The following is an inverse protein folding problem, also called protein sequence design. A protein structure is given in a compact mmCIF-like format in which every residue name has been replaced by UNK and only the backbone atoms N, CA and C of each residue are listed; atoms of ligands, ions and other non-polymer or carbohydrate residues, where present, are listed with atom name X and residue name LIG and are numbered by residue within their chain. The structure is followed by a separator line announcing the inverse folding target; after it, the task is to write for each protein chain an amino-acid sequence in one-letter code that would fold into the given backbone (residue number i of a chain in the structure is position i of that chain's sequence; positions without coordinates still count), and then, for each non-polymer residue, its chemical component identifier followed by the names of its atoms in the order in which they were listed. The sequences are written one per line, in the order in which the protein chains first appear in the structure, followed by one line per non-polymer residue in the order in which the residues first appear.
data_IF_126114265523
#
_entry.id   IF_126114265523
#
_cell.length_a   1.000
_cell.length_b   1.000
_cell.length_c   1.000
_cell.angle_alpha   90.00
_cell.angle_beta   90.00
_cell.angle_gamma   90.00
#
_symmetry.space_group_name_H-M   'P 1'
#
loop_
_entity.id
_entity.type
_entity.pdbx_description
1 polymer ?
#
# COMPACT_ATOMS: atom_id res chain seq x y z
N UNK A 1 2.77 17.55 -19.64
CA UNK A 1 3.26 18.98 -20.43
C UNK A 1 3.30 19.49 -18.79
N UNK A 2 2.05 19.89 -18.25
CA UNK A 2 1.94 20.52 -16.95
C UNK A 2 2.71 19.91 -16.13
N UNK A 3 2.93 18.65 -15.28
CA UNK A 3 3.80 17.84 -14.58
C UNK A 3 5.07 18.28 -15.32
N UNK A 4 5.68 18.43 -16.01
CA UNK A 4 7.43 18.43 -16.44
C UNK A 4 7.58 19.87 -15.93
N UNK A 5 6.35 20.99 -16.12
CA UNK A 5 6.60 22.82 -15.78
C UNK A 5 6.83 22.37 -13.69
N UNK A 6 5.74 21.80 -13.65
CA UNK A 6 5.72 21.35 -11.93
C UNK A 6 7.09 20.80 -11.36
N UNK A 7 7.47 19.93 -11.79
CA UNK A 7 8.51 19.60 -11.58
C UNK A 7 10.17 20.30 -11.81
N UNK A 8 10.30 21.07 -13.10
CA UNK A 8 11.36 22.35 -13.47
C UNK A 8 11.40 23.45 -12.08
N UNK A 9 9.59 23.86 -11.73
CA UNK A 9 9.43 24.47 -10.49
C UNK A 9 9.93 24.33 -8.90
N UNK A 10 9.57 23.32 -9.40
CA UNK A 10 10.20 22.31 -8.08
C UNK A 10 11.57 22.12 -7.90
N UNK A 11 12.68 21.65 -9.16
CA UNK A 11 13.92 22.12 -8.78
C UNK A 11 14.27 23.26 -8.64
N UNK A 12 13.60 24.55 -9.30
CA UNK A 12 14.41 26.09 -8.75
C UNK A 12 14.18 26.31 -7.89
N UNK A 13 12.93 26.10 -6.74
CA UNK A 13 12.80 26.30 -5.42
C UNK A 13 13.44 25.56 -4.47
N UNK A 14 13.87 24.35 -4.74
CA UNK A 14 14.38 23.80 -4.16
C UNK A 14 16.55 24.10 -4.58
N UNK A 15 16.63 24.74 -5.15
CA UNK A 15 17.87 25.45 -5.54
C UNK A 15 18.06 26.41 -4.98
N UNK A 16 16.95 27.42 -4.53
CA UNK A 16 16.87 28.62 -3.65
C UNK A 16 17.18 28.61 -2.37
N UNK A 17 16.33 27.21 -1.81
CA UNK A 17 16.17 26.80 -0.31
C UNK A 17 17.99 25.87 0.16
N UNK A 18 17.80 25.25 -0.80
CA UNK A 18 18.91 24.48 -0.30
C UNK A 18 18.46 22.66 0.16
N UNK A 19 19.04 21.69 -0.32
CA UNK A 19 18.92 20.89 0.17
C UNK A 19 18.81 20.48 1.52
N UNK A 20 17.49 19.55 2.16
CA UNK A 20 17.64 19.32 3.72
C UNK A 20 18.66 18.53 3.86
N UNK A 21 19.19 18.06 5.32
CA UNK A 21 19.78 17.01 5.65
C UNK A 21 18.95 15.92 6.81
N UNK A 22 19.97 15.17 7.29
CA UNK A 22 18.98 14.07 7.80
C UNK A 22 19.01 14.58 9.74
N UNK A 23 19.92 16.06 10.00
CA UNK A 23 20.33 16.72 11.38
C UNK A 23 19.10 17.69 10.88
N UNK A 24 18.87 18.08 9.64
CA UNK A 24 17.55 19.26 9.77
C UNK A 24 18.85 20.15 10.05
N UNK A 25 19.98 20.20 9.84
CA UNK A 25 21.04 21.56 9.48
C UNK A 25 21.13 22.41 9.08
N UNK A 26 21.03 24.05 8.87
CA UNK A 26 21.12 24.93 7.50
C UNK A 26 22.70 25.23 7.19
N UNK A 27 23.29 24.59 6.55
CA UNK A 27 24.75 24.33 6.14
C UNK A 27 25.08 25.69 5.55
N UNK A 28 23.80 26.78 5.29
CA UNK A 28 24.27 28.32 4.81
C UNK A 28 24.63 29.01 5.87
N UNK A 29 24.29 28.46 7.20
CA UNK A 29 24.90 29.30 8.52
C UNK A 29 26.17 29.85 8.49
N UNK A 30 27.10 28.17 8.24
CA UNK A 30 28.47 27.81 8.05
C UNK A 30 29.48 28.07 7.10
N UNK A 31 29.50 29.23 6.72
CA UNK A 31 30.62 29.63 5.26
C UNK A 31 32.06 29.74 5.27
N UNK A 32 32.44 29.47 5.00
CA UNK A 32 33.87 29.79 4.51
C UNK A 32 34.48 30.77 4.34
N UNK A 33 35.75 31.59 3.86
CA UNK A 33 35.99 32.74 3.57
C UNK A 33 35.48 33.18 2.09
N UNK A 34 35.35 31.93 0.97
CA UNK A 34 34.80 32.17 -0.42
C UNK A 34 33.35 32.47 -0.45
N UNK A 35 32.48 32.57 1.09
CA UNK A 35 30.96 31.93 1.06
C UNK A 35 30.90 30.84 0.66
N UNK A 36 31.35 29.81 0.43
CA UNK A 36 30.88 28.54 0.02
C UNK A 36 30.64 27.47 1.85
N UNK A 37 29.23 26.89 1.66
CA UNK A 37 28.89 26.35 2.65
C UNK A 37 29.91 25.01 3.71
N UNK A 38 30.40 25.08 4.93
CA UNK A 38 31.73 24.32 5.40
C UNK A 38 31.10 22.63 5.09
N UNK A 39 29.87 22.66 5.26
CA UNK A 39 29.33 21.27 5.61
C UNK A 39 28.49 20.68 4.05
N UNK A 40 28.72 21.70 2.83
CA UNK A 40 28.44 21.29 1.45
C UNK A 40 29.51 20.63 0.91
N UNK A 41 29.32 19.65 -0.10
CA UNK A 41 29.86 19.13 -1.16
C UNK A 41 29.14 19.63 -2.22
N UNK A 42 30.41 19.07 -3.76
CA UNK A 42 29.54 19.39 -5.05
C UNK A 42 28.49 18.95 -5.74
N UNK A 43 27.50 18.84 -6.14
CA UNK A 43 26.93 17.68 -6.31
C UNK A 43 27.27 16.67 -7.22
N UNK A 44 27.79 17.07 -8.60
CA UNK A 44 28.81 16.33 -9.37
C UNK A 44 30.17 16.63 -9.28
N UNK A 45 31.15 15.61 -9.01
CA UNK A 45 30.30 13.87 -9.34
C UNK A 45 29.59 13.13 -8.43
N UNK A 46 29.75 14.05 -7.33
CA UNK A 46 29.83 12.78 -5.91
C UNK A 46 28.16 12.26 -5.92
N UNK A 47 27.03 13.14 -5.88
CA UNK A 47 25.39 13.23 -5.77
C UNK A 47 25.14 12.45 -6.92
N UNK A 48 26.03 12.62 -8.37
CA UNK A 48 25.69 12.26 -9.53
C UNK A 48 26.24 10.62 -9.18
N UNK A 49 26.98 10.19 -9.12
CA UNK A 49 27.71 8.58 -9.27
C UNK A 49 26.77 7.91 -8.10
N UNK A 50 26.76 8.49 -6.49
CA UNK A 50 25.29 7.83 -5.74
C UNK A 50 24.50 7.46 -6.60
N UNK A 51 23.43 8.37 -6.91
CA UNK A 51 22.26 8.29 -7.51
C UNK A 51 22.02 7.47 -8.96
N UNK A 52 23.34 7.74 -8.92
CA UNK A 52 23.23 6.06 -10.73
C UNK A 52 23.17 4.55 -10.10
N UNK A 53 23.75 4.85 -8.75
CA UNK A 53 24.18 3.01 -8.14
C UNK A 53 22.63 3.27 -7.76
N UNK A 54 21.50 4.28 -6.93
CA UNK A 54 20.66 3.77 -7.08
C UNK A 54 19.73 3.55 -7.72
N UNK A 55 19.73 4.41 -8.91
CA UNK A 55 18.86 3.96 -10.13
C UNK A 55 19.15 2.27 -10.70
N UNK A 56 20.30 2.28 -10.59
CA UNK A 56 20.94 0.70 -11.05
C UNK A 56 20.04 0.18 -10.34
N UNK A 57 20.03 -0.66 -9.22
CA UNK A 57 19.56 -0.97 -8.15
C UNK A 57 17.60 -1.15 -8.26
N UNK A 58 17.63 -0.15 -8.18
CA UNK A 58 16.24 0.43 -8.40
C UNK A 58 14.90 -0.13 -9.86
N UNK A 59 15.76 0.04 -10.75
CA UNK A 59 16.21 -0.48 -12.10
C UNK A 59 16.20 -2.49 -12.48
N UNK A 60 17.68 -2.77 -11.92
CA UNK A 60 17.25 -4.01 -11.68
C UNK A 60 15.85 -4.78 -11.34
N UNK A 61 15.66 -4.15 -9.67
CA UNK A 61 14.61 -4.82 -9.52
C UNK A 61 13.17 -4.63 -10.17
N UNK A 62 12.72 -3.15 -10.43
CA UNK A 62 12.07 -2.95 -11.59
C UNK A 62 12.04 -3.87 -13.25
N UNK A 63 12.90 -3.99 -13.28
CA UNK A 63 13.00 -4.85 -14.82
C UNK A 63 12.71 -6.53 -14.32
N UNK A 64 12.64 -7.04 -12.61
CA UNK A 64 12.92 -8.22 -12.80
C UNK A 64 11.32 -8.25 -12.66
N UNK A 65 10.57 -7.25 -11.94
CA UNK A 65 8.94 -7.37 -12.32
C UNK A 65 8.40 -7.27 -13.33
N UNK A 66 8.87 -6.63 -14.22
CA UNK A 66 8.65 -6.70 -15.47
C UNK A 66 8.03 -7.95 -16.32
N UNK A 67 9.47 -7.83 -16.28
CA UNK A 67 9.80 -9.24 -17.32
C UNK A 67 9.36 -10.93 -16.20
N UNK A 68 9.26 -10.94 -14.93
CA UNK A 68 9.28 -12.73 -14.38
C UNK A 68 7.92 -12.39 -13.59
N UNK A 69 7.66 -10.97 -12.97
CA UNK A 69 6.39 -11.03 -12.80
C UNK A 69 5.28 -9.72 -12.88
N UNK A 70 4.88 -9.61 -14.18
CA UNK A 70 4.30 -8.45 -14.79
C UNK A 70 3.18 -8.54 -13.51
N UNK A 71 2.02 -9.51 -13.38
CA UNK A 71 0.76 -9.21 -12.90
C UNK A 71 1.01 -8.80 -11.22
N UNK A 72 2.00 -9.39 -10.23
CA UNK A 72 2.36 -9.04 -8.93
C UNK A 72 0.97 -10.11 -8.40
N UNK A 73 0.70 -10.92 -8.66
CA UNK A 73 -0.69 -11.71 -7.92
C UNK A 73 -1.84 -10.15 -8.15
N UNK A 74 -1.76 -9.98 -9.17
CA UNK A 74 -3.27 -9.29 -9.31
C UNK A 74 -2.93 -7.73 -8.96
N UNK A 75 -1.75 -7.10 -8.23
CA UNK A 75 -1.71 -5.86 -7.49
C UNK A 75 -1.84 -5.13 -8.98
N UNK A 76 -0.61 -5.37 -9.67
CA UNK A 76 0.29 -4.63 -11.08
C UNK A 76 -0.78 -4.69 -12.24
N UNK A 77 -1.11 -5.82 -12.07
CA UNK A 77 -1.93 -6.45 -13.53
C UNK A 77 -3.49 -6.59 -12.80
N UNK A 78 -4.86 -6.04 -12.95
CA UNK A 78 -6.05 -6.67 -12.08
C UNK A 78 -6.81 -7.21 -13.39
N UNK A 79 -7.06 -8.66 -12.62
CA UNK A 79 -7.95 -9.64 -13.61
C UNK A 79 -9.04 -9.01 -14.69
N UNK A 80 -9.49 -8.43 -13.87
CA UNK A 80 -10.73 -7.60 -13.81
C UNK A 80 -10.49 -6.97 -15.24
N UNK A 81 -9.31 -5.90 -15.96
CA UNK A 81 -9.06 -5.22 -16.52
C UNK A 81 -8.70 -6.00 -17.74
N UNK A 82 -8.75 -7.25 -18.02
CA UNK A 82 -8.49 -8.07 -18.91
C UNK A 82 -9.70 -8.57 -19.37
N UNK A 83 -11.34 -8.08 -18.90
CA UNK A 83 -12.31 -8.62 -19.42
C UNK A 83 -12.45 -7.35 -20.36
N UNK A 84 -13.15 -7.11 -21.18
CA UNK A 84 -13.84 -5.56 -22.21
C UNK A 84 -14.79 -5.47 -21.66
N UNK A 85 -14.73 -4.17 -21.50
CA UNK A 85 -15.20 -3.35 -20.67
C UNK A 85 -17.07 -3.35 -20.83
N UNK A 86 -17.66 -3.70 -20.11
CA UNK A 86 -19.84 -4.03 -19.92
C UNK A 86 -19.97 -3.19 -19.52
N UNK A 87 -20.93 -1.97 -19.89
CA UNK A 87 -21.46 -1.36 -18.97
C UNK A 87 -22.68 -1.95 -18.73
N UNK A 88 -23.22 -3.27 -18.70
CA UNK A 88 -24.36 -4.06 -17.82
C UNK A 88 -24.03 -4.68 -16.51
N UNK A 89 -22.49 -4.96 -16.64
CA UNK A 89 -21.60 -5.93 -15.72
C UNK A 89 -20.69 -5.08 -15.22
N UNK A 90 -20.87 -5.15 -13.78
CA UNK A 90 -19.82 -4.71 -12.83
C UNK A 90 -19.27 -6.13 -12.14
N UNK A 91 -17.91 -6.38 -12.24
CA UNK A 91 -17.03 -7.18 -11.66
C UNK A 91 -17.10 -7.94 -10.48
N UNK A 92 -16.95 -8.76 -9.99
CA UNK A 92 -17.65 -9.16 -8.37
C UNK A 92 -16.69 -8.67 -7.45
N UNK A 93 -15.34 -8.37 -7.63
CA UNK A 93 -14.59 -7.62 -6.95
C UNK A 93 -13.76 -5.92 -7.94
N UNK A 94 -14.32 -5.14 -7.40
CA UNK A 94 -13.32 -4.19 -8.32
C UNK A 94 -12.79 -3.31 -7.24
N UNK A 95 -11.60 -3.48 -7.03
CA UNK A 95 -11.01 -2.66 -6.28
C UNK A 95 -10.07 -1.49 -7.13
N UNK A 96 -9.80 -0.32 -6.72
CA UNK A 96 -8.95 0.23 -7.58
C UNK A 96 -7.33 -0.15 -7.22
N UNK A 97 -6.42 0.40 -8.52
CA UNK A 97 -5.02 0.36 -7.91
C UNK A 97 -4.58 0.69 -7.08
N UNK A 98 -3.83 -0.22 -6.05
CA UNK A 98 -2.87 -0.52 -5.27
C UNK A 98 -2.57 1.40 -4.33
N UNK A 99 -2.21 2.03 -5.27
CA UNK A 99 -1.34 3.28 -4.88
C UNK A 99 -2.93 4.25 -4.41
N UNK A 100 -4.26 4.17 -4.94
CA UNK A 100 -5.23 4.90 -4.39
C UNK A 100 -5.94 4.25 -3.10
N UNK A 101 -5.80 2.76 -2.73
CA UNK A 101 -6.50 2.07 -1.77
C UNK A 101 -6.47 2.57 -0.51
N UNK A 102 -5.64 3.48 -0.23
CA UNK A 102 -5.57 3.83 1.46
C UNK A 102 -6.77 4.87 1.60
N UNK A 103 -7.00 5.52 0.68
CA UNK A 103 -7.50 6.50 0.01
C UNK A 103 -9.57 6.36 0.01
N UNK A 104 -9.74 5.29 -1.42
CA UNK A 104 -10.69 4.17 -1.59
C UNK A 104 -11.65 3.74 0.25
N UNK A 105 -10.60 3.21 1.06
CA UNK A 105 -10.88 2.70 2.29
C UNK A 105 -11.38 4.10 3.11
N UNK A 106 -10.87 5.18 3.39
CA UNK A 106 -11.45 6.61 3.92
C UNK A 106 -12.96 6.76 3.36
N UNK A 107 -13.24 6.57 1.81
CA UNK A 107 -14.41 7.00 0.92
C UNK A 107 -15.07 6.19 1.65
N UNK A 108 -15.17 4.92 1.92
CA UNK A 108 -16.08 3.58 2.09
C UNK A 108 -16.42 3.45 3.25
N UNK A 109 -15.27 4.23 4.12
CA UNK A 109 -15.60 3.61 5.60
C UNK A 109 -16.67 4.91 6.32
N UNK A 110 -17.13 5.81 5.75
CA UNK A 110 -18.26 6.80 5.84
C UNK A 110 -19.42 6.36 5.46
N UNK A 111 -20.33 5.93 6.54
CA UNK A 111 -21.82 5.48 5.97
C UNK A 111 -22.27 6.35 4.80
N UNK A 112 -22.19 7.41 4.62
CA UNK A 112 -22.91 8.27 3.20
C UNK A 112 -22.43 8.82 2.49
N UNK A 113 -22.86 8.82 1.68
CA UNK A 113 -22.16 8.96 0.19
C UNK A 113 -21.36 10.76 -0.17
N UNK A 114 -21.99 11.87 0.58
CA UNK A 114 -21.10 12.87 0.13
C UNK A 114 -20.59 12.94 1.41
N UNK A 115 -20.83 12.91 2.62
CA UNK A 115 -19.44 12.63 3.89
C UNK A 115 -18.17 11.97 3.12
N UNK A 116 -18.30 10.46 2.85
CA UNK A 116 -17.43 9.47 2.29
C UNK A 116 -16.23 10.36 1.09
N UNK A 117 -17.26 11.40 0.46
CA UNK A 117 -16.17 11.88 -0.71
C UNK A 117 -16.15 12.57 -0.07
N UNK A 118 -16.34 13.47 0.75
CA UNK A 118 -15.42 15.10 2.06
C UNK A 118 -14.22 14.41 2.51
N UNK A 119 -14.55 13.39 3.17
CA UNK A 119 -13.63 12.37 4.07
C UNK A 119 -12.40 12.17 2.72
N UNK A 120 -12.38 11.06 2.03
CA UNK A 120 -11.85 11.32 0.78
C UNK A 120 -11.26 12.46 0.09
N UNK A 121 -11.45 13.21 -0.29
CA UNK A 121 -11.03 14.87 -0.75
C UNK A 121 -10.09 15.42 0.60
N UNK A 122 -10.46 15.30 1.78
CA UNK A 122 -9.96 15.75 2.56
C UNK A 122 -8.76 14.88 3.41
N UNK A 123 -8.60 13.42 3.28
CA UNK A 123 -7.72 12.82 3.09
C UNK A 123 -6.40 13.06 2.02
N UNK A 124 -6.82 13.83 0.90
CA UNK A 124 -5.90 13.64 -0.02
C UNK A 124 -5.41 15.35 0.20
N UNK A 125 -6.17 16.09 0.47
CA UNK A 125 -5.71 17.53 1.26
C UNK A 125 -4.64 18.16 1.94
N UNK A 126 -5.26 17.36 3.24
CA UNK A 126 -4.61 17.79 4.23
C UNK A 126 -2.91 17.48 4.44
N UNK A 127 -2.19 16.88 3.38
CA UNK A 127 -0.75 17.03 3.34
C UNK A 127 -0.10 18.19 3.31
N UNK A 128 -1.02 18.55 2.56
CA UNK A 128 -0.43 20.13 1.98
C UNK A 128 -0.30 21.82 3.04
N UNK A 129 -1.37 20.72 4.21
CA UNK A 129 -1.70 21.84 5.12
C UNK A 129 -0.15 21.71 6.17
N UNK A 130 0.46 20.80 6.01
CA UNK A 130 1.38 20.13 6.84
C UNK A 130 2.66 21.18 7.69
N UNK A 131 2.68 22.28 6.85
CA UNK A 131 3.66 23.54 7.03
C UNK A 131 3.67 24.09 8.19
N UNK A 132 1.49 24.00 8.16
CA UNK A 132 1.25 24.95 8.95
C UNK A 132 0.85 24.15 10.47
N UNK A 133 0.66 22.78 10.52
CA UNK A 133 0.16 21.74 11.19
C UNK A 133 1.27 21.34 12.23
N UNK A 134 2.66 21.34 11.74
CA UNK A 134 3.68 20.73 12.33
C UNK A 134 3.96 22.30 13.52
N UNK A 135 4.13 22.29 14.77
CA UNK A 135 4.46 23.02 15.43
C UNK A 135 5.60 23.19 16.31
N UNK A 136 6.71 22.38 15.52
CA UNK A 136 7.30 21.85 16.80
C UNK A 136 8.51 22.73 15.74
N UNK A 137 9.55 23.24 16.41
CA UNK A 137 10.87 23.86 15.96
C UNK A 137 11.44 23.12 15.85
N UNK A 138 12.25 21.87 16.00
CA UNK A 138 13.08 20.82 15.80
C UNK A 138 12.38 20.10 14.73
N UNK A 139 12.98 20.82 13.46
CA UNK A 139 13.26 19.38 11.78
C UNK A 139 13.20 18.41 11.56
N UNK A 140 14.09 18.40 12.11
CA UNK A 140 14.94 16.24 12.29
C UNK A 140 13.95 15.67 13.14
N UNK A 141 13.44 14.43 13.16
CA UNK A 141 12.51 13.37 13.79
C UNK A 141 14.00 12.60 14.78
N UNK A 142 14.98 12.74 14.46
CA UNK A 142 15.84 12.60 15.44
C UNK A 142 16.19 12.80 16.16
N UNK A 143 16.20 14.26 16.56
CA UNK A 143 15.96 15.12 17.92
C UNK A 143 14.70 15.21 18.23
N UNK A 144 13.67 14.70 17.92
CA UNK A 144 12.25 14.40 18.46
C UNK A 144 12.06 13.46 19.78
N UNK A 145 11.15 14.11 20.61
CA UNK A 145 10.42 12.93 22.07
C UNK A 145 10.58 11.64 21.43
N UNK A 146 9.70 11.04 22.14
CA UNK A 146 9.03 9.78 21.94
C UNK A 146 7.78 9.44 21.36
N UNK A 147 6.95 10.68 21.81
CA UNK A 147 5.52 10.64 21.42
C UNK A 147 5.56 10.73 19.54
N UNK A 148 6.23 11.81 19.49
CA UNK A 148 6.47 12.05 17.67
C UNK A 148 6.46 10.59 17.05
N UNK A 149 7.46 9.86 17.84
CA UNK A 149 8.00 8.77 16.84
C UNK A 149 6.79 7.57 16.84
N UNK A 150 6.00 7.28 18.10
CA UNK A 150 5.42 6.71 18.21
C UNK A 150 4.28 7.13 17.01
N UNK A 151 3.43 8.22 17.16
CA UNK A 151 2.53 9.13 16.16
C UNK A 151 3.01 8.83 14.90
N UNK A 152 4.29 9.37 14.28
CA UNK A 152 4.91 8.65 12.88
C UNK A 152 4.60 7.58 12.85
N UNK A 153 5.15 6.44 13.28
CA UNK A 153 5.02 4.82 13.20
C UNK A 153 3.43 4.40 13.12
N UNK A 154 2.85 4.95 13.67
CA UNK A 154 1.08 4.28 13.95
C UNK A 154 0.95 5.01 12.93
N UNK A 155 0.66 6.32 12.48
CA UNK A 155 0.40 6.44 10.91
C UNK A 155 0.79 5.79 10.06
N UNK A 156 2.13 5.16 9.59
CA UNK A 156 3.08 4.44 8.74
C UNK A 156 2.04 3.09 9.14
N UNK A 157 2.24 2.50 10.20
CA UNK A 157 0.97 1.16 10.44
C UNK A 157 -0.53 1.72 9.42
N UNK A 158 -0.93 2.52 10.16
CA UNK A 158 -2.35 3.03 9.58
C UNK A 158 -2.26 3.04 8.47
N UNK A 159 -1.62 3.58 7.54
CA UNK A 159 -2.03 4.10 6.37
C UNK A 159 -1.20 2.37 5.74
N UNK A 160 -0.60 1.91 5.84
CA UNK A 160 -0.40 0.52 5.16
C UNK A 160 -1.77 -0.41 5.53
N UNK A 161 -2.53 -0.59 6.94
CA UNK A 161 -3.62 -0.88 7.10
C UNK A 161 -4.92 -0.55 6.10
N UNK A 162 -5.54 0.30 6.10
CA UNK A 162 -6.09 1.22 5.20
C UNK A 162 -5.95 0.94 4.09
N UNK A 163 -4.38 0.42 3.20
CA UNK A 163 -4.30 0.53 1.63
C UNK A 163 -4.63 -0.90 1.40
N UNK A 164 -3.71 -2.13 2.70
CA UNK A 164 -4.49 -3.46 2.23
C UNK A 164 -6.13 -3.47 2.32
N UNK A 165 -6.64 -2.85 3.21
CA UNK A 165 -8.09 -2.94 3.29
C UNK A 165 -8.85 -2.39 2.31
N UNK A 166 -8.52 -1.48 1.66
CA UNK A 166 -8.88 -0.93 0.09
C UNK A 166 -8.49 -1.95 -1.07
N UNK A 167 -7.77 -2.87 -0.87
CA UNK A 167 -7.77 -3.87 -1.94
C UNK A 167 -8.85 -5.08 -1.47
N UNK A 168 -9.01 -5.43 -0.53
CA UNK A 168 -9.97 -5.98 0.52
C UNK A 168 -11.73 -6.14 0.16
N UNK A 169 -12.27 -7.12 -0.11
CA UNK A 169 -14.57 -6.83 0.05
C UNK A 169 -14.30 -6.14 1.12
N UNK A 170 -15.34 -5.57 1.48
CA UNK A 170 -16.04 -5.12 2.72
C UNK A 170 -16.52 -6.01 3.48
N UNK A 171 -16.00 -6.12 4.38
CA UNK A 171 -16.72 -6.84 5.70
C UNK A 171 -17.29 -6.26 6.86
N UNK A 172 -17.79 -6.30 7.65
CA UNK A 172 -18.40 -5.52 8.77
C UNK A 172 -17.40 -5.26 9.72
N UNK A 173 -16.15 -6.16 9.88
CA UNK A 173 -15.11 -6.08 10.94
C UNK A 173 -13.80 -5.29 9.54
N UNK A 174 -13.67 -5.19 9.06
CA UNK A 174 -13.39 -4.84 7.82
C UNK A 174 -13.41 -2.79 7.56
N UNK A 175 -15.20 -3.27 7.94
CA UNK A 175 -15.62 -1.45 7.91
C UNK A 175 -15.03 -1.02 8.87
N UNK A 176 -15.55 -1.77 10.07
CA UNK A 176 -15.06 -1.17 11.46
C UNK A 176 -13.77 -0.86 11.59
N UNK A 177 -12.69 -1.71 11.28
CA UNK A 177 -11.81 -1.19 11.30
C UNK A 177 -10.88 -0.08 10.36
N UNK A 178 -11.50 -0.02 9.37
CA UNK A 178 -11.61 1.21 8.00
C UNK A 178 -12.16 2.65 9.19
N UNK A 179 -12.88 2.90 9.50
CA UNK A 179 -13.94 3.55 10.42
C UNK A 179 -12.19 4.24 11.26
N UNK A 180 -11.96 2.99 12.02
CA UNK A 180 -10.98 3.22 13.16
C UNK A 180 -9.76 4.18 12.63
N UNK A 181 -9.21 3.48 11.54
CA UNK A 181 -8.12 3.89 10.54
C UNK A 181 -8.66 5.22 9.91
N UNK A 182 -9.60 5.32 9.75
CA UNK A 182 -9.60 6.87 9.54
C UNK A 182 -9.80 7.80 10.28
N UNK A 183 -10.47 7.18 11.49
CA UNK A 183 -10.26 8.64 12.49
C UNK A 183 -9.12 8.75 12.93
N UNK A 184 -7.99 7.70 13.08
CA UNK A 184 -6.75 7.93 13.67
C UNK A 184 -6.04 8.42 12.12
N UNK A 185 -6.09 8.31 11.38
CA UNK A 185 -5.61 9.27 10.22
C UNK A 185 -6.18 11.00 10.31
N UNK A 186 -7.03 10.96 10.44
CA UNK A 186 -7.56 12.48 11.31
C UNK A 186 -6.91 13.48 12.06
N UNK A 187 -7.25 12.08 13.28
CA UNK A 187 -6.44 12.78 14.48
C UNK A 187 -5.36 13.00 14.83
N UNK A 188 -4.76 11.94 13.76
CA UNK A 188 -2.55 12.12 13.02
C UNK A 188 -2.49 13.52 13.11
N UNK A 189 -3.09 14.69 11.39
CA UNK A 189 -3.18 15.24 10.74
C UNK A 189 -3.77 16.82 11.52
N UNK A 190 -5.12 16.58 12.28
CA UNK A 190 -5.77 17.98 12.92
C UNK A 190 -4.95 18.02 14.20
N UNK A 191 -4.75 16.79 14.88
CA UNK A 191 -3.61 16.64 16.19
C UNK A 191 -2.19 17.28 15.89
N UNK A 192 -2.01 17.30 14.92
CA UNK A 192 -0.42 17.58 15.23
C UNK A 192 0.02 19.37 15.81
N UNK A 193 -1.22 20.09 15.22
CA UNK A 193 -0.38 21.15 16.23
C UNK A 193 -0.25 21.15 17.90
N UNK A 194 -0.95 19.98 18.39
CA UNK A 194 -1.06 20.13 19.62
C UNK A 194 0.37 19.00 20.17
N UNK A 195 0.41 17.48 19.93
CA UNK A 195 0.86 16.25 19.90
C UNK A 195 2.25 16.69 19.43
N UNK A 196 2.48 17.23 18.42
CA UNK A 196 4.10 17.36 17.84
C UNK A 196 4.57 18.23 18.85
N UNK A 197 4.54 19.42 20.03
CA UNK A 197 5.09 20.04 20.63
C UNK A 197 4.68 19.63 22.31
N UNK A 198 4.00 18.38 22.62
CA UNK A 198 4.42 17.86 24.09
C UNK A 198 5.32 17.35 24.27
N UNK A 199 6.35 16.79 23.25
CA UNK A 199 7.47 16.11 23.94
C UNK A 199 8.98 17.19 24.07
N UNK A 200 9.74 16.90 25.06
CA UNK A 200 10.54 17.12 24.67
C UNK A 200 11.98 16.80 23.55
N UNK A 201 12.27 18.08 23.35
CA UNK A 201 13.33 18.29 22.20
C UNK A 201 14.52 17.76 22.64
N UNK A 202 15.25 17.10 21.68
CA UNK A 202 16.98 17.23 22.12
C UNK A 202 17.50 18.54 21.21
N UNK A 203 18.95 18.93 21.89
CA UNK A 203 19.81 19.74 21.21
C UNK A 203 20.00 19.58 19.91
N UNK A 204 19.87 20.28 18.44
CA UNK A 204 19.85 20.03 17.40
C UNK A 204 21.54 20.26 17.01
N UNK A 205 22.81 19.68 16.82
CA UNK A 205 23.74 19.75 16.50
C UNK A 205 23.93 21.17 15.89
N UNK A 206 25.24 21.79 16.04
CA UNK A 206 25.51 23.01 15.31
C UNK A 206 26.07 22.68 14.21
N UNK A 207 26.52 21.94 13.62
CA UNK A 207 27.38 21.40 12.61
C UNK A 207 26.25 20.19 11.94
N UNK A 208 26.41 19.87 10.76
CA UNK A 208 25.60 18.51 9.78
C UNK A 208 26.99 17.61 10.84
N UNK A 209 26.26 16.48 11.46
CA UNK A 209 26.93 15.38 11.60
C UNK A 209 26.34 14.31 10.89
N UNK A 210 27.77 13.36 10.36
CA UNK A 210 27.23 12.22 9.25
C UNK A 210 27.29 11.46 10.26
N UNK A 211 27.17 11.23 11.01
CA UNK A 211 27.07 10.03 12.31
C UNK A 211 25.26 10.42 13.00
N UNK A 212 24.82 9.44 12.01
CA UNK A 212 23.56 8.97 12.64
C UNK A 212 22.30 8.78 11.74
N UNK A 213 21.82 7.70 12.44
CA UNK A 213 20.97 6.66 11.57
C UNK A 213 20.54 5.01 13.09
N UNK A 214 19.08 4.88 12.19
CA UNK A 214 19.06 3.71 13.44
C UNK A 214 20.03 2.74 12.50
N UNK A 215 21.23 2.24 13.49
CA UNK A 215 21.69 0.78 13.06
C UNK A 215 20.94 -0.50 12.39
N UNK A 216 21.60 -0.85 11.36
CA UNK A 216 20.96 -2.27 10.73
C UNK A 216 19.85 -3.02 12.16
N UNK A 217 20.47 -3.23 13.38
CA UNK A 217 19.66 -4.18 14.00
C UNK A 217 18.37 -3.35 14.35
N UNK A 218 18.42 -1.80 14.40
CA UNK A 218 16.87 -1.05 15.27
C UNK A 218 16.06 -0.81 13.95
N UNK A 219 16.94 -0.94 12.87
CA UNK A 219 16.06 -0.90 11.74
C UNK A 219 15.47 -2.14 11.66
N UNK A 220 15.85 -2.98 11.21
CA UNK A 220 15.08 -4.90 11.64
C UNK A 220 14.05 -4.83 12.49
N UNK A 221 14.17 -4.59 13.43
CA UNK A 221 13.51 -4.18 14.55
C UNK A 221 12.06 -3.49 14.32
N UNK A 222 12.29 -2.31 13.97
CA UNK A 222 11.38 -1.23 13.97
C UNK A 222 10.49 -1.65 12.71
N UNK A 223 11.17 -2.67 11.30
CA UNK A 223 10.60 -3.28 10.48
C UNK A 223 9.40 -4.05 10.81
N UNK A 224 10.26 -4.93 11.97
CA UNK A 224 9.93 -6.07 12.21
C UNK A 224 8.26 -6.04 12.89
N UNK A 225 8.18 -4.22 13.90
CA UNK A 225 7.21 -4.09 14.79
C UNK A 225 6.39 -3.38 13.74
N UNK A 226 6.74 -2.86 13.08
CA UNK A 226 5.47 -1.90 11.52
C UNK A 226 5.06 -3.58 11.28
N UNK A 227 5.48 -4.31 10.15
CA UNK A 227 4.95 -5.67 9.89
C UNK A 227 4.55 -6.27 11.21
N UNK A 228 4.40 -6.46 12.13
CA UNK A 228 3.48 -7.03 13.02
C UNK A 228 2.56 -6.51 13.28
N UNK A 229 2.54 -4.89 13.68
CA UNK A 229 1.31 -4.16 13.71
C UNK A 229 0.11 -3.85 12.87
N UNK A 230 0.64 -4.51 11.96
CA UNK A 230 -0.03 -4.03 10.59
C UNK A 230 -0.53 -5.25 10.50
N UNK A 231 -0.27 -6.61 10.94
CA UNK A 231 -0.54 -7.77 10.14
C UNK A 231 -1.56 -8.33 11.22
N UNK A 232 -1.50 -7.89 12.44
CA UNK A 232 -2.16 -8.30 13.58
C UNK A 232 -3.72 -8.21 13.57
N UNK A 233 -3.75 -6.81 13.44
CA UNK A 233 -5.41 -6.45 13.34
C UNK A 233 -6.04 -7.00 11.68
N UNK A 234 -5.27 -7.16 10.23
CA UNK A 234 -5.37 -7.37 9.46
C UNK A 234 -6.23 -9.24 9.50
N UNK A 235 -5.09 -9.19 10.06
CA UNK A 235 -5.54 -11.16 10.66
C UNK A 235 -6.99 -11.14 11.12
N UNK A 236 -7.27 -10.47 12.05
CA UNK A 236 -8.07 -10.21 13.16
C UNK A 236 -9.16 -10.25 12.55
N UNK A 237 -9.30 -9.17 11.25
CA UNK A 237 -10.56 -9.29 9.92
C UNK A 237 -10.71 -9.97 8.91
N UNK A 238 -9.54 -10.90 8.92
CA UNK A 238 -9.25 -11.59 7.58
C UNK A 238 -10.13 -13.05 8.19
N UNK A 239 -10.41 -13.24 9.00
CA UNK A 239 -11.32 -14.21 9.36
C UNK A 239 -12.39 -14.36 9.20
N UNK A 240 -12.87 -13.02 8.13
CA UNK A 240 -14.66 -13.03 7.66
C UNK A 240 -14.74 -13.04 6.51
N UNK A 241 -14.10 -14.10 5.48
CA UNK A 241 -14.99 -14.35 4.48
C UNK A 241 -16.09 -15.18 5.55
N UNK A 242 -16.94 -14.64 5.09
CA UNK A 242 -18.04 -14.80 5.87
C UNK A 242 -18.47 -16.69 5.49
N UNK A 243 -18.21 -17.34 4.84
CA UNK A 243 -17.63 -18.62 4.47
C UNK A 243 -16.60 -19.26 4.04
N UNK A 244 -16.31 -20.64 4.06
CA UNK A 244 -15.41 -21.63 3.73
C UNK A 244 -14.95 -21.14 2.07
N UNK A 245 -16.01 -20.88 1.24
CA UNK A 245 -16.14 -20.63 0.02
C UNK A 245 -16.39 -18.74 -0.42
N UNK A 246 -15.68 -18.39 0.24
CA UNK A 246 -16.07 -16.66 -0.05
C UNK A 246 -17.13 -15.96 1.12
N UNK A 247 -17.74 -14.69 0.55
CA UNK A 247 -18.54 -13.72 0.97
C UNK A 247 -19.93 -14.52 0.66
N UNK A 248 -20.26 -15.44 0.26
CA UNK A 248 -21.57 -16.26 0.14
C UNK A 248 -21.72 -17.31 0.71
N UNK A 249 -23.00 -17.74 1.62
CA UNK A 249 -23.32 -18.73 2.19
C UNK A 249 -22.57 -20.27 1.19
N UNK A 250 -22.06 -20.81 2.02
CA UNK A 250 -21.52 -22.16 1.78
C UNK A 250 -22.89 -23.47 1.78
N UNK A 251 -23.31 -23.57 0.70
CA UNK A 251 -24.42 -24.83 0.57
C UNK A 251 -23.32 -25.84 1.10
N UNK A 252 -23.93 -26.45 2.06
CA UNK A 252 -23.64 -27.66 2.64
C UNK A 252 -23.34 -28.70 1.64
N UNK A 253 -22.50 -29.14 0.82
CA UNK A 253 -22.02 -30.06 0.27
C UNK A 253 -21.28 -31.05 0.85
N UNK A 254 -21.85 -32.12 0.74
CA UNK A 254 -21.16 -33.69 0.83
C UNK A 254 -20.96 -34.28 -0.22
N UNK A 255 -19.89 -34.47 -0.35
CA UNK A 255 -19.35 -35.51 -1.72
C UNK A 255 -20.09 -36.83 -1.57
N UNK A 256 -20.69 -37.16 -2.35
CA UNK A 256 -21.33 -38.73 -2.43
C UNK A 256 -20.62 -39.21 -3.87
N UNK A 257 -19.35 -39.66 -3.75
CA UNK A 257 -18.79 -40.72 -5.14
C UNK A 257 -19.56 -41.53 -5.07
N UNK A 258 -20.67 -41.97 -4.69
CA UNK A 258 -21.97 -43.40 -5.21
C UNK A 258 -22.36 -42.88 -6.11
N UNK A 259 -22.79 -41.19 -5.76
CA UNK A 259 -24.23 -40.64 -6.24
C UNK A 259 -23.58 -40.48 -8.08
N UNK A 260 -24.02 -41.57 -8.66
CA UNK A 260 -23.36 -41.58 -9.84
C UNK A 260 -24.58 -40.46 -11.15
N UNK A 261 -25.88 -39.79 -10.50
CA UNK A 261 -26.68 -39.01 -11.10
C UNK A 261 -25.79 -37.45 -10.58
N UNK A 262 -26.05 -37.43 -9.43
CA UNK A 262 -25.04 -35.83 -9.32
C UNK A 262 -23.89 -35.62 -10.07
N UNK A 263 -23.13 -36.91 -9.99
CA UNK A 263 -21.39 -37.32 -10.87
C UNK A 263 -21.79 -36.78 -12.51
N UNK A 264 -22.98 -37.31 -12.73
CA UNK A 264 -23.25 -36.86 -14.32
C UNK A 264 -23.41 -35.71 -14.84
N UNK A 265 -24.55 -35.24 -13.69
CA UNK A 265 -25.11 -33.80 -14.39
C UNK A 265 -23.93 -32.86 -13.62
N UNK A 266 -23.19 -32.94 -12.98
CA UNK A 266 -21.77 -32.65 -12.44
C UNK A 266 -20.86 -32.13 -13.44
N UNK A 267 -20.62 -33.20 -13.85
CA UNK A 267 -19.83 -33.38 -15.19
C UNK A 267 -20.14 -32.83 -16.85
N UNK A 268 -21.35 -32.78 -16.64
CA UNK A 268 -22.14 -32.30 -18.00
C UNK A 268 -21.98 -30.87 -17.73
N UNK A 269 -22.38 -30.29 -16.41
CA UNK A 269 -22.45 -28.52 -16.30
C UNK A 269 -20.82 -28.23 -16.62
N UNK A 270 -20.02 -28.75 -15.89
CA UNK A 270 -18.31 -28.46 -15.94
C UNK A 270 -18.13 -28.52 -17.40
N UNK A 271 -18.26 -29.62 -18.06
CA UNK A 271 -18.18 -29.77 -19.60
C UNK A 271 -18.26 -28.48 -20.36
N UNK A 272 -20.16 -27.95 -20.26
CA UNK A 272 -20.39 -26.75 -20.61
C UNK A 272 -20.10 -25.68 -20.65
N UNK A 273 -19.79 -25.26 -19.29
CA UNK A 273 -19.48 -24.24 -18.87
C UNK A 273 -18.10 -23.57 -18.42
N UNK A 274 -17.41 -24.29 -17.82
CA UNK A 274 -15.67 -24.51 -17.89
C UNK A 274 -14.84 -24.78 -18.43
N UNK A 275 -15.37 -25.41 -19.82
CA UNK A 275 -14.20 -25.99 -20.47
C UNK A 275 -13.26 -24.88 -21.09
N UNK A 276 -14.11 -23.96 -21.58
CA UNK A 276 -12.83 -23.07 -21.93
C UNK A 276 -12.44 -22.03 -21.56
N UNK A 277 -12.58 -22.15 -20.17
CA UNK A 277 -11.39 -21.29 -18.68
C UNK A 277 -10.64 -21.91 -18.40
N UNK A 278 -10.34 -23.27 -17.91
CA UNK A 278 -10.13 -24.21 -17.11
C UNK A 278 -8.90 -24.81 -18.08
N UNK A 279 -8.71 -24.79 -19.34
CA UNK A 279 -7.68 -25.11 -20.15
C UNK A 279 -8.34 -26.87 -19.87
N UNK A 280 -9.47 -26.84 -19.89
CA UNK A 280 -10.02 -28.60 -20.06
C UNK A 280 -9.95 -29.68 -20.76
N UNK A 281 -9.99 -29.23 -22.19
CA UNK A 281 -9.06 -29.23 -23.33
C UNK A 281 -7.93 -30.26 -23.25
N UNK A 282 -7.23 -29.52 -22.33
CA UNK A 282 -5.58 -30.37 -21.98
C UNK A 282 -5.99 -31.68 -20.82
N UNK A 283 -7.05 -31.65 -20.42
CA UNK A 283 -6.61 -32.83 -19.18
C UNK A 283 -7.62 -34.16 -19.68
N UNK A 284 -7.36 -35.41 -19.23
CA UNK A 284 -7.39 -36.37 -19.88
C UNK A 284 -8.29 -36.99 -18.67
N UNK A 285 -9.84 -36.38 -19.37
CA UNK A 285 -10.96 -36.58 -18.93
C UNK A 285 -11.05 -38.50 -18.64
N UNK A 286 -10.71 -39.18 -19.71
CA UNK A 286 -11.48 -40.13 -19.82
C UNK A 286 -10.99 -41.54 -18.71
N UNK A 287 -9.52 -40.97 -18.02
CA UNK A 287 -9.73 -42.18 -16.64
C UNK A 287 -10.50 -41.42 -15.83
N UNK A 288 -10.70 -40.50 -15.19
CA UNK A 288 -11.46 -40.44 -13.92
C UNK A 288 -12.93 -40.42 -14.85
N UNK A 289 -13.57 -39.94 -15.87
CA UNK A 289 -14.63 -40.75 -16.29
C UNK A 289 -14.88 -41.98 -16.06
N UNK A 290 -13.93 -42.90 -16.57
CA UNK A 290 -13.64 -44.40 -16.24
C UNK A 290 -13.69 -44.87 -14.71
N UNK A 291 -12.91 -44.27 -13.80
CA UNK A 291 -12.95 -44.43 -12.84
C UNK A 291 -14.04 -44.08 -11.81
N UNK A 292 -15.30 -43.26 -11.79
CA UNK A 292 -16.25 -42.74 -11.48
C UNK A 292 -17.42 -43.37 -12.63
N UNK A 293 -17.58 -44.01 -13.43
CA UNK A 293 -18.19 -44.52 -14.10
C UNK A 293 -19.37 -43.47 -14.86
N UNK A 294 -18.83 -42.29 -14.92
CA UNK A 294 -19.72 -41.28 -15.99
C UNK A 294 -19.43 -41.70 -17.51
N UNK A 295 -20.24 -41.41 -18.30
CA UNK A 295 -20.20 -41.88 -20.03
C UNK A 295 -19.41 -40.66 -20.16
N UNK A 296 -18.28 -40.92 -20.91
CA UNK A 296 -17.21 -40.08 -21.56
C UNK A 296 -17.60 -39.00 -22.90
N UNK A 297 -18.99 -39.41 -23.53
CA UNK A 297 -19.18 -38.45 -23.94
C UNK A 297 -20.08 -36.64 -23.35
N UNK A 298 -20.51 -37.25 -21.84
CA UNK A 298 -20.65 -36.04 -21.30
C UNK A 298 -19.41 -34.69 -20.91
N UNK A 299 -18.26 -35.42 -20.86
CA UNK A 299 -16.98 -34.40 -21.32
C UNK A 299 -16.26 -33.88 -22.63
N UNK A 300 -17.53 -33.92 -23.51
CA UNK A 300 -17.21 -33.45 -25.05
C UNK A 300 -18.22 -31.95 -25.08
#
# INVERSE_FOLDING_TARGET
IVLLALVVLHILALHEVGSNNPDGVEIKKHKDANGVPLDGIKFHPYYSVHDVQGIAVFLFFFCGILFFAPEMGGYALELANFEEADAFKTPAHVAPVWYFTPYYSVLRAVPDKFWGFVAFAAAVVVPFVLPWLDRNPVRSWRYRGMLNRVMLLGFVINFIILGVLGVWAPTESRTQLAQIGTIYYFVFFLGMPWWSTWDKTKEVPDRVTMDGGMGLGKSLATLAVVALLTWLPLKAVAAESAYDCGSIPCDDFVADASDQASLQHGAALYANYCAGCHSLQYSRHNRVAKDLGIPEDLYQ
#
